data_IF_281301380384
#
_entry.id   IF_281301380384
#
_cell.length_a   1.000
_cell.length_b   1.000
_cell.length_c   1.000
_cell.angle_alpha   90.00
_cell.angle_beta   90.00
_cell.angle_gamma   90.00
#
_symmetry.space_group_name_H-M   'P 1'
#
loop_
_entity.id
_entity.type
_entity.pdbx_description
1 polymer ?
#
# COMPACT_ATOMS: atom_id res chain seq x y z
N UNK A 1 24.35 -31.42 -34.29
CA UNK A 1 23.91 -30.62 -33.40
C UNK A 1 23.18 -29.31 -33.14
N UNK A 2 21.41 -29.32 -33.73
CA UNK A 2 21.03 -27.95 -33.72
C UNK A 2 20.87 -27.30 -32.51
N UNK A 3 21.73 -26.17 -32.73
CA UNK A 3 21.02 -24.91 -31.38
C UNK A 3 19.69 -24.61 -31.55
N UNK A 4 18.99 -25.14 -31.01
CA UNK A 4 17.39 -24.08 -30.77
C UNK A 4 18.04 -22.57 -31.06
N UNK A 5 17.39 -21.49 -31.46
CA UNK A 5 17.09 -19.98 -30.98
C UNK A 5 16.60 -19.45 -29.77
N UNK A 6 17.26 -18.97 -28.98
CA UNK A 6 16.86 -18.71 -27.81
C UNK A 6 15.79 -17.67 -28.59
N UNK A 7 14.38 -17.59 -27.94
CA UNK A 7 13.71 -16.62 -28.03
C UNK A 7 14.11 -14.73 -27.67
N UNK A 8 13.92 -13.88 -27.92
CA UNK A 8 14.22 -13.10 -27.67
C UNK A 8 13.92 -12.29 -25.93
N UNK A 9 14.10 -12.36 -25.23
CA UNK A 9 14.46 -11.76 -23.79
C UNK A 9 13.18 -11.05 -23.84
N UNK A 10 11.94 -10.25 -23.84
CA UNK A 10 10.98 -9.06 -23.56
C UNK A 10 11.99 -8.43 -22.84
N UNK A 11 12.10 -7.15 -22.79
CA UNK A 11 12.29 -5.97 -22.18
C UNK A 11 11.68 -6.30 -20.49
N UNK A 12 12.29 -6.04 -19.29
CA UNK A 12 11.52 -6.08 -18.66
C UNK A 12 10.41 -5.05 -17.84
N UNK A 13 9.75 -5.18 -17.26
CA UNK A 13 8.23 -4.43 -17.25
C UNK A 13 8.70 -4.04 -16.20
N UNK A 14 8.31 -2.86 -16.69
CA UNK A 14 8.75 -1.59 -15.82
C UNK A 14 7.36 -1.12 -14.73
N UNK A 15 7.04 -1.17 -13.63
CA UNK A 15 6.10 -0.50 -13.19
C UNK A 15 5.93 0.93 -12.37
N UNK A 16 5.03 1.27 -12.94
CA UNK A 16 5.33 3.01 -12.17
C UNK A 16 4.74 2.75 -10.85
N UNK A 17 5.30 3.11 -9.78
CA UNK A 17 4.61 3.39 -8.43
C UNK A 17 4.36 4.88 -7.61
N UNK A 18 3.32 5.11 -7.09
CA UNK A 18 3.27 6.28 -6.55
C UNK A 18 3.62 6.26 -4.95
N UNK A 19 4.56 7.34 -4.39
CA UNK A 19 4.97 7.35 -3.18
C UNK A 19 4.71 8.16 -2.71
N UNK A 20 3.20 8.09 -2.00
CA UNK A 20 2.32 9.01 -1.37
C UNK A 20 3.14 9.54 0.24
N UNK A 21 3.21 10.72 0.48
CA UNK A 21 4.13 11.26 1.71
C UNK A 21 4.66 12.14 1.80
N UNK A 22 4.51 12.72 2.96
CA UNK A 22 5.64 14.59 3.12
C UNK A 22 7.02 14.17 2.90
N UNK A 23 7.62 14.01 1.55
CA UNK A 23 8.96 13.79 1.55
C UNK A 23 9.62 14.70 2.67
N UNK A 24 10.68 13.60 3.30
CA UNK A 24 11.70 14.26 4.73
C UNK A 24 12.54 13.63 4.67
N UNK A 25 13.59 14.24 5.16
CA UNK A 25 15.07 13.06 5.39
C UNK A 25 15.40 13.28 6.74
N UNK A 26 14.77 13.61 7.73
CA UNK A 26 14.34 13.26 9.35
C UNK A 26 13.29 12.36 9.10
N UNK A 27 12.66 11.48 8.32
CA UNK A 27 11.97 10.22 8.20
C UNK A 27 12.82 9.38 7.87
N UNK A 28 13.06 8.15 8.53
CA UNK A 28 14.18 7.07 8.50
C UNK A 28 13.83 6.03 7.21
N UNK A 29 12.20 5.59 7.50
CA UNK A 29 11.79 5.13 6.37
C UNK A 29 12.11 5.93 5.07
N UNK A 30 11.83 7.45 4.97
CA UNK A 30 11.69 7.92 3.66
C UNK A 30 13.54 8.33 2.83
N UNK A 31 14.49 7.74 3.93
CA UNK A 31 15.41 7.82 3.64
C UNK A 31 16.18 6.60 3.13
N UNK A 32 15.25 5.51 3.25
CA UNK A 32 15.59 3.97 3.26
C UNK A 32 14.70 3.40 1.58
N UNK A 33 13.98 4.12 1.16
CA UNK A 33 13.05 3.64 0.01
C UNK A 33 13.82 3.65 -1.31
N UNK A 34 14.71 4.44 -1.44
CA UNK A 34 15.65 4.33 -2.94
C UNK A 34 16.47 3.34 -2.54
N UNK A 35 16.96 3.32 -1.75
CA UNK A 35 18.09 1.14 -1.43
C UNK A 35 17.02 0.49 -1.55
N UNK A 36 15.62 0.18 -1.11
CA UNK A 36 15.05 -0.60 -1.63
C UNK A 36 14.62 -1.08 -2.92
N UNK A 37 14.36 -0.25 -3.76
CA UNK A 37 13.82 -0.40 -4.99
C UNK A 37 15.43 -0.37 -5.77
N UNK A 38 16.40 0.09 -5.12
CA UNK A 38 17.37 -0.79 -5.88
C UNK A 38 17.67 -2.06 -5.50
N UNK A 39 17.68 -2.17 -4.82
CA UNK A 39 17.97 -3.77 -4.86
C UNK A 39 16.30 -4.30 -4.88
N UNK A 40 15.39 -3.82 -4.95
CA UNK A 40 14.40 -5.32 -6.15
C UNK A 40 15.28 -5.49 -7.44
N UNK A 41 15.06 -3.71 -8.02
CA UNK A 41 15.74 -4.34 -9.15
C UNK A 41 16.88 -5.16 -9.27
N UNK A 42 18.00 -5.12 -8.80
CA UNK A 42 19.40 -5.76 -8.34
C UNK A 42 18.85 -7.18 -8.20
N UNK A 43 18.12 -7.71 -7.12
CA UNK A 43 18.29 -9.03 -6.68
C UNK A 43 16.86 -9.63 -7.30
N UNK A 44 15.70 -9.64 -7.60
CA UNK A 44 14.73 -10.03 -7.68
C UNK A 44 14.25 -9.53 -9.34
N UNK A 45 14.62 -8.50 -10.30
CA UNK A 45 14.39 -8.11 -11.02
C UNK A 45 12.92 -7.00 -11.30
N UNK A 46 12.92 -6.79 -10.37
CA UNK A 46 11.31 -6.13 -9.94
C UNK A 46 11.95 -5.02 -9.83
N UNK A 47 11.34 -3.85 -11.24
CA UNK A 47 12.19 -2.38 -11.95
C UNK A 47 10.71 -1.83 -11.45
N UNK A 48 10.90 -0.48 -10.35
CA UNK A 48 9.79 0.18 -9.85
C UNK A 48 10.34 1.58 -10.72
N UNK A 49 9.32 2.30 -10.91
CA UNK A 49 9.58 3.73 -11.47
C UNK A 49 8.70 4.76 -11.26
N UNK A 50 9.48 5.21 -9.27
CA UNK A 50 8.88 5.74 -8.34
C UNK A 50 8.43 6.94 -8.20
N UNK A 51 7.30 7.53 -8.09
CA UNK A 51 7.05 9.06 -8.49
C UNK A 51 6.85 9.23 -6.71
N UNK A 52 7.17 10.25 -6.24
CA UNK A 52 7.19 11.20 -4.54
C UNK A 52 6.09 12.03 -4.84
N UNK A 53 4.61 11.65 -4.19
CA UNK A 53 3.92 12.61 -4.42
C UNK A 53 3.48 13.09 -2.86
N UNK A 54 3.97 14.32 -3.05
CA UNK A 54 3.20 15.59 -1.94
C UNK A 54 1.49 15.08 -1.58
N UNK A 55 1.49 15.03 -0.25
CA UNK A 55 0.08 14.37 0.71
C UNK A 55 -0.83 15.87 -0.04
N UNK A 56 -0.66 17.17 -0.08
CA UNK A 56 -1.06 18.14 -0.61
C UNK A 56 -1.71 18.23 -1.68
N UNK A 57 -0.81 17.32 -2.77
CA UNK A 57 -1.49 17.34 -3.85
C UNK A 57 -1.77 16.03 -4.37
N UNK A 58 -1.77 15.08 -3.61
CA UNK A 58 -2.53 13.82 -3.88
C UNK A 58 -4.21 13.97 -4.06
N UNK A 59 -4.48 14.96 -3.52
CA UNK A 59 -6.05 14.85 -3.43
C UNK A 59 -6.71 15.60 -4.93
N UNK A 60 -5.67 16.42 -5.59
CA UNK A 60 -5.50 16.82 -6.78
C UNK A 60 -5.54 15.72 -8.10
N UNK A 61 -4.41 15.12 -7.62
CA UNK A 61 -3.99 14.25 -8.55
C UNK A 61 -4.75 12.77 -8.89
N UNK A 62 -5.77 12.86 -7.16
CA UNK A 62 -6.90 11.88 -7.11
C UNK A 62 -7.79 12.02 -8.31
N UNK A 63 -8.04 13.51 -8.01
CA UNK A 63 -9.28 14.12 -9.04
C UNK A 63 -9.19 14.27 -10.67
N UNK A 64 -7.78 14.58 -10.36
CA UNK A 64 -7.45 14.46 -12.26
C UNK A 64 -7.27 12.43 -12.71
N UNK A 65 -7.94 12.03 -12.07
CA UNK A 65 -7.25 10.25 -12.19
C UNK A 65 -6.19 9.90 -12.30
N UNK A 66 -4.76 10.76 -11.98
CA UNK A 66 -3.50 10.62 -12.47
C UNK A 66 -3.20 8.94 -11.23
N UNK A 67 -3.24 9.75 -10.16
CA UNK A 67 -3.30 8.27 -9.49
C UNK A 67 -3.92 7.07 -9.62
N UNK A 68 -4.81 6.64 -10.45
CA UNK A 68 -5.44 5.50 -10.57
C UNK A 68 -4.46 4.80 -12.32
N UNK A 69 -3.61 5.72 -12.65
CA UNK A 69 -2.93 5.24 -13.76
C UNK A 69 -1.57 4.90 -13.29
N UNK A 70 -1.31 4.65 -11.94
CA UNK A 70 -0.01 4.34 -11.36
C UNK A 70 -0.53 2.72 -11.51
N UNK A 71 0.89 2.15 -11.61
CA UNK A 71 0.65 0.22 -11.45
C UNK A 71 0.56 -0.47 -9.96
N UNK A 72 1.05 1.13 -9.07
CA UNK A 72 1.00 0.52 -7.36
C UNK A 72 0.98 2.04 -6.80
N UNK A 73 0.14 2.12 -6.05
CA UNK A 73 0.23 3.26 -5.01
C UNK A 73 0.57 2.85 -3.39
N UNK A 74 1.39 3.57 -3.01
CA UNK A 74 2.61 3.06 -1.12
C UNK A 74 2.03 4.44 -0.47
N UNK A 75 1.26 4.40 0.30
CA UNK A 75 1.24 5.60 1.28
C UNK A 75 2.68 5.43 2.43
N UNK A 76 3.23 5.89 2.82
CA UNK A 76 4.09 5.82 3.58
C UNK A 76 3.97 7.11 4.93
N UNK A 77 5.21 6.29 6.08
CA UNK A 77 4.98 6.68 6.88
C UNK A 77 5.08 8.33 7.10
N UNK A 78 4.84 9.12 8.28
CA UNK A 78 5.14 10.50 8.95
C UNK A 78 4.33 11.27 8.75
N UNK A 79 3.28 10.14 9.15
CA UNK A 79 1.98 11.49 9.95
C UNK A 79 2.63 12.24 11.00
N UNK A 80 1.75 13.46 11.22
CA UNK A 80 0.63 14.02 10.74
C UNK A 80 1.00 14.55 9.45
N UNK A 81 0.14 14.34 8.48
CA UNK A 81 0.39 14.49 6.72
C UNK A 81 0.12 16.35 6.52
N UNK A 82 1.02 16.91 5.75
CA UNK A 82 0.24 18.04 5.45
C UNK A 82 -0.76 18.27 4.89
N UNK A 83 -1.05 17.60 4.51
CA UNK A 83 -2.88 16.98 4.10
C UNK A 83 -3.31 15.38 4.57
N UNK A 84 -4.08 15.33 5.26
CA UNK A 84 -5.16 14.16 5.55
C UNK A 84 -5.79 13.87 4.18
N UNK A 85 -6.52 14.87 3.95
CA UNK A 85 -7.69 14.62 2.92
C UNK A 85 -7.01 14.08 1.28
N UNK A 86 -5.67 14.22 1.52
CA UNK A 86 -4.84 14.13 0.23
C UNK A 86 -4.59 12.59 0.38
N UNK A 87 -3.90 12.18 1.64
CA UNK A 87 -3.85 10.79 1.67
C UNK A 87 -5.03 9.59 2.15
N UNK A 88 -6.36 10.44 2.02
CA UNK A 88 -7.35 9.91 2.32
C UNK A 88 -7.75 9.33 0.75
N UNK A 89 -7.42 10.24 -0.13
CA UNK A 89 -7.76 10.44 -1.68
C UNK A 89 -6.94 9.10 -2.32
N UNK A 90 -5.65 9.23 -1.98
CA UNK A 90 -5.06 8.19 -2.56
C UNK A 90 -5.27 6.70 -2.34
N UNK A 91 -5.47 6.95 -0.96
CA UNK A 91 -5.73 5.23 -0.45
C UNK A 91 -7.22 5.34 -1.20
N UNK A 92 -8.32 5.78 -1.14
CA UNK A 92 -9.96 5.39 -1.82
C UNK A 92 -9.12 5.51 -3.42
N UNK A 93 -8.46 6.13 -4.04
CA UNK A 93 -8.28 5.63 -5.20
C UNK A 93 -8.16 4.22 -5.70
N UNK A 94 -6.68 4.00 -5.05
CA UNK A 94 -6.36 2.42 -4.98
C UNK A 94 -7.59 1.51 -4.74
N UNK A 95 -7.83 1.68 -3.78
CA UNK A 95 -9.00 0.75 -3.27
C UNK A 95 -10.54 0.51 -4.22
N UNK A 96 -10.49 1.80 -4.76
CA UNK A 96 -11.83 1.53 -5.54
C UNK A 96 -11.38 1.32 -7.21
N UNK A 97 -10.46 1.58 -7.76
CA UNK A 97 -9.68 1.30 -8.92
C UNK A 97 -8.88 0.08 -9.04
N UNK A 98 -9.03 -0.48 -7.57
CA UNK A 98 -8.01 -1.88 -7.91
C UNK A 98 -6.59 -2.09 -8.18
N UNK A 99 -5.70 -0.76 -8.05
CA UNK A 99 -4.35 -0.48 -8.03
C UNK A 99 -4.33 -1.32 -7.14
N UNK A 100 -2.75 -1.41 -6.66
CA UNK A 100 -2.13 -2.40 -5.84
C UNK A 100 -1.53 -1.65 -5.11
N UNK A 101 -2.20 -1.99 -3.67
CA UNK A 101 -1.81 -0.46 -2.57
C UNK A 101 -0.86 -1.30 -1.27
N UNK A 102 -0.25 -0.32 -0.71
CA UNK A 102 0.50 -0.76 0.31
C UNK A 102 0.07 0.42 1.40
N UNK A 103 -0.05 0.73 2.71
CA UNK A 103 -0.18 1.68 3.56
C UNK A 103 0.91 1.08 4.49
N UNK A 104 1.67 1.96 5.30
CA UNK A 104 2.59 1.67 6.79
C UNK A 104 3.02 2.44 7.07
N UNK A 105 3.03 2.52 8.43
CA UNK A 105 2.46 3.07 9.85
C UNK A 105 1.57 4.44 9.67
N UNK A 106 2.07 5.80 9.55
CA UNK A 106 0.86 6.76 9.02
C UNK A 106 -0.02 5.94 7.70
N UNK A 107 0.15 5.32 6.82
CA UNK A 107 -0.24 5.05 5.94
C UNK A 107 -1.63 3.65 6.57
N UNK A 108 -1.11 2.99 6.87
CA UNK A 108 -1.98 2.22 7.75
C UNK A 108 -3.27 2.44 8.65
N UNK A 109 -2.49 3.95 9.49
CA UNK A 109 -3.99 4.40 10.42
C UNK A 109 -4.61 4.96 9.35
N UNK A 110 -4.30 5.68 8.21
CA UNK A 110 -4.91 6.82 7.38
C UNK A 110 -6.46 5.43 6.20
N UNK A 111 -5.44 4.36 6.13
CA UNK A 111 -6.30 3.13 5.31
C UNK A 111 -7.42 3.24 6.32
N UNK A 112 -7.39 2.54 7.48
CA UNK A 112 -8.52 2.13 8.33
C UNK A 112 -9.41 3.66 8.78
N UNK A 113 -9.02 4.85 8.60
CA UNK A 113 -9.75 6.20 8.45
C UNK A 113 -10.54 6.52 7.24
N UNK A 114 -9.68 6.18 5.93
CA UNK A 114 -10.51 6.02 4.80
C UNK A 114 -11.58 5.33 4.76
N UNK A 115 -11.07 3.71 5.22
CA UNK A 115 -12.66 2.99 4.88
C UNK A 115 -13.99 2.95 6.44
N UNK A 116 -13.25 3.19 7.35
CA UNK A 116 -14.42 4.12 8.21
C UNK A 116 -14.95 4.70 7.61
N UNK A 117 -14.54 5.97 7.14
CA UNK A 117 -15.16 7.15 6.63
C UNK A 117 -15.99 6.83 5.14
N UNK A 118 -15.60 6.02 4.49
CA UNK A 118 -16.14 6.05 3.09
C UNK A 118 -17.08 4.92 2.86
N UNK A 119 -16.74 3.97 3.68
CA UNK A 119 -17.30 2.50 3.51
C UNK A 119 -18.02 1.97 4.70
N UNK A 120 -17.85 2.54 5.91
CA UNK A 120 -18.47 1.81 7.33
C UNK A 120 -19.65 2.93 7.48
N UNK A 121 -19.69 4.34 7.03
CA UNK A 121 -20.45 5.45 7.98
C UNK A 121 -20.29 6.14 8.87
N UNK A 122 -18.42 5.53 9.02
CA UNK A 122 -17.99 6.48 10.36
C UNK A 122 -17.69 7.87 9.96
N UNK A 123 -18.46 9.12 9.46
CA UNK A 123 -17.94 10.25 8.79
C UNK A 123 -16.70 10.70 10.04
N UNK A 124 -17.57 10.74 10.79
CA UNK A 124 -16.87 11.55 12.35
C UNK A 124 -15.42 10.67 13.14
N UNK A 125 -15.33 9.47 11.92
CA UNK A 125 -14.09 8.67 12.94
C UNK A 125 -13.08 9.82 12.52
N UNK A 126 -12.02 9.97 13.78
CA UNK A 126 -11.09 10.63 13.82
C UNK A 126 -9.79 10.00 14.11
N UNK A 127 -8.42 10.60 13.85
CA UNK A 127 -7.06 10.33 14.20
C UNK A 127 -6.90 11.32 15.19
N UNK A 128 -6.36 11.04 16.39
CA UNK A 128 -6.10 11.86 17.80
C UNK A 128 -4.86 12.47 17.47
N UNK A 129 -3.75 12.23 16.36
CA UNK A 129 -2.67 12.88 15.99
C UNK A 129 -3.42 14.78 15.17
N UNK A 130 -4.33 14.42 14.47
CA UNK A 130 -4.82 14.87 13.53
C UNK A 130 -6.19 16.61 14.59
N UNK A 131 -6.91 15.42 15.25
CA UNK A 131 -7.96 16.21 16.18
C UNK A 131 -7.54 15.69 17.63
N UNK A 132 -6.74 16.54 18.13
CA UNK A 132 -6.54 16.04 19.76
C UNK A 132 -7.76 16.13 20.63
N UNK A 133 -8.75 16.49 20.01
CA UNK A 133 -10.03 16.95 20.56
C UNK A 133 -11.14 15.94 20.32
N UNK A 134 -10.79 15.20 19.37
CA UNK A 134 -12.21 13.84 19.34
C UNK A 134 -11.90 12.90 20.72
N UNK A 135 -13.59 12.76 20.83
CA UNK A 135 -13.85 12.03 22.18
C UNK A 135 -13.83 10.82 21.91
N UNK A 136 -13.76 9.84 20.62
CA UNK A 136 -13.71 8.86 20.25
C UNK A 136 -12.79 8.21 19.51
N UNK A 137 -11.84 8.98 19.04
CA UNK A 137 -10.74 8.82 17.79
C UNK A 137 -10.47 7.24 17.21
N UNK A 138 -11.12 6.60 16.39
CA UNK A 138 -10.70 5.73 15.57
C UNK A 138 -9.05 5.17 15.85
N UNK A 139 -8.51 6.30 15.24
CA UNK A 139 -7.00 6.36 16.15
C UNK A 139 -6.46 7.07 16.86
N UNK A 140 -5.88 6.41 18.37
CA UNK A 140 -6.01 6.95 19.48
C UNK A 140 -3.78 6.46 19.64
N UNK A 141 -3.63 7.35 21.03
CA UNK A 141 -2.41 7.36 21.36
C UNK A 141 -2.30 5.93 22.08
N UNK A 142 -0.94 5.54 21.56
CA UNK A 142 -0.80 4.20 22.38
C UNK A 142 -0.16 4.42 23.43
N UNK A 143 -0.71 3.49 25.14
CA UNK A 143 -0.30 3.47 26.02
C UNK A 143 1.18 3.53 26.07
N UNK A 144 2.15 2.65 25.56
CA UNK A 144 3.23 2.58 25.07
C UNK A 144 3.96 3.04 23.86
N UNK A 145 4.25 4.00 23.61
CA UNK A 145 4.67 4.36 22.42
C UNK A 145 5.92 3.17 21.50
N UNK A 146 5.48 2.80 20.35
CA UNK A 146 6.42 2.01 19.63
C UNK A 146 7.61 2.34 18.78
N UNK A 147 8.23 3.67 19.36
CA UNK A 147 8.95 4.22 18.45
C UNK A 147 10.37 3.24 19.07
N UNK A 148 10.69 2.77 17.89
CA UNK A 148 12.40 2.00 18.08
C UNK A 148 12.23 0.53 18.40
N UNK A 149 11.09 0.25 19.17
CA UNK A 149 10.29 -1.61 18.83
C UNK A 149 10.71 -2.07 18.32
N UNK A 150 11.01 -2.97 18.40
CA UNK A 150 10.97 -4.88 17.36
C UNK A 150 9.88 -5.33 18.53
N UNK A 151 8.91 -5.91 17.61
CA UNK A 151 7.81 -6.80 18.11
C UNK A 151 7.64 -8.03 17.04
N UNK A 152 7.15 -9.10 17.73
CA UNK A 152 6.36 -9.98 17.23
C UNK A 152 5.10 -9.39 16.36
N UNK A 153 4.78 -10.12 15.21
CA UNK A 153 3.62 -10.32 14.38
C UNK A 153 3.13 -11.29 13.87
N UNK A 154 2.16 -12.07 13.99
CA UNK A 154 1.39 -13.22 13.84
C UNK A 154 0.50 -13.15 12.79
N UNK A 155 0.75 -13.23 11.44
CA UNK A 155 -0.22 -13.28 10.40
C UNK A 155 -1.37 -14.55 10.97
N UNK A 156 -2.86 -14.25 10.07
CA UNK A 156 -3.84 -15.08 10.40
C UNK A 156 -3.83 -15.92 8.65
N UNK A 157 -3.30 -16.73 8.99
CA UNK A 157 -3.53 -18.17 7.96
C UNK A 157 -4.51 -18.53 6.95
N UNK A 158 -3.93 -17.91 5.53
CA UNK A 158 -4.60 -17.90 4.40
C UNK A 158 -5.38 -16.62 4.18
N UNK A 159 -4.23 -15.29 4.87
CA UNK A 159 -4.30 -14.45 4.59
C UNK A 159 -3.23 -13.34 3.50
N UNK A 160 -3.41 -12.42 2.89
CA UNK A 160 -2.24 -12.11 2.17
C UNK A 160 -1.12 -11.50 2.46
N UNK A 161 -0.93 -11.14 3.73
CA UNK A 161 -0.05 -10.77 4.96
C UNK A 161 1.21 -12.48 5.30
N UNK A 162 0.27 -13.69 5.09
CA UNK A 162 0.99 -14.87 5.39
C UNK A 162 1.31 -14.99 4.34
N UNK A 163 0.92 -15.02 3.07
CA UNK A 163 1.40 -15.18 1.89
C UNK A 163 2.71 -14.09 1.23
N UNK A 164 2.31 -13.04 1.86
CA UNK A 164 3.34 -11.80 1.61
C UNK A 164 4.89 -12.06 2.16
N UNK A 165 4.62 -12.44 3.51
CA UNK A 165 5.32 -12.91 4.62
C UNK A 165 6.48 -14.14 4.04
N UNK A 166 5.63 -15.09 3.80
CA UNK A 166 5.96 -16.85 3.56
C UNK A 166 5.91 -17.43 5.12
N UNK A 167 5.26 -16.69 5.91
CA UNK A 167 5.65 -17.21 7.27
C UNK A 167 3.92 -16.91 7.74
N UNK A 168 3.62 -17.57 8.72
CA UNK A 168 2.62 -17.07 10.05
C UNK A 168 3.51 -16.31 11.18
N UNK A 169 4.77 -16.15 11.38
CA UNK A 169 5.50 -15.24 12.25
C UNK A 169 6.53 -14.72 11.98
N UNK A 170 6.51 -13.12 12.22
CA UNK A 170 7.32 -12.63 11.45
C UNK A 170 8.20 -11.09 12.54
N UNK A 171 9.08 -10.55 12.73
CA UNK A 171 9.71 -9.61 13.81
C UNK A 171 9.74 -8.44 13.19
N UNK A 172 9.00 -7.27 13.55
CA UNK A 172 8.81 -5.76 12.98
C UNK A 172 9.27 -5.03 13.59
N UNK A 173 9.83 -3.87 13.11
CA UNK A 173 9.97 -2.78 13.54
C UNK A 173 9.02 -1.48 13.42
N UNK A 174 9.20 -0.90 14.41
CA UNK A 174 7.83 0.35 15.03
C UNK A 174 8.47 1.82 14.69
N UNK A 175 7.78 2.68 14.34
CA UNK A 175 8.24 3.90 14.73
C UNK A 175 6.71 5.07 15.24
N UNK A 176 5.88 4.54 15.62
CA UNK A 176 4.42 5.00 15.96
C UNK A 176 4.21 4.63 17.19
N UNK A 177 3.45 6.40 17.37
CA UNK A 177 3.29 6.77 18.77
C UNK A 177 1.35 6.33 19.00
N UNK A 178 0.69 6.40 17.82
CA UNK A 178 -0.48 5.65 17.61
C UNK A 178 -1.27 4.51 16.88
N UNK A 179 -2.35 4.35 17.36
CA UNK A 179 -2.59 3.03 16.42
C UNK A 179 -4.20 2.71 16.96
N UNK A 180 -5.21 1.96 16.27
CA UNK A 180 -6.25 1.23 16.09
C UNK A 180 -7.11 1.54 17.39
N UNK A 181 -8.21 1.97 17.96
CA UNK A 181 -8.97 2.15 19.23
C UNK A 181 -9.60 0.89 19.18
N UNK A 182 -9.33 -0.58 19.97
CA UNK A 182 -10.17 -1.70 19.62
C UNK A 182 -11.55 -1.55 19.59
N UNK A 183 -12.44 -0.63 20.21
CA UNK A 183 -13.77 -0.48 20.07
C UNK A 183 -14.05 -0.75 18.84
N UNK A 184 -13.67 0.18 17.87
CA UNK A 184 -14.22 0.48 16.27
C UNK A 184 -13.65 -0.59 15.40
N UNK A 185 -12.67 -1.50 15.89
CA UNK A 185 -12.53 -2.87 15.21
C UNK A 185 -13.99 -3.40 14.26
N UNK A 186 -14.17 -3.84 15.11
CA UNK A 186 -15.71 -4.88 15.34
C UNK A 186 -16.59 -4.20 13.64
N UNK A 187 -16.39 -2.84 13.60
CA UNK A 187 -17.55 -2.23 12.24
C UNK A 187 -16.49 -2.32 11.26
N UNK A 188 -15.02 -2.26 11.38
CA UNK A 188 -14.36 -2.34 9.94
C UNK A 188 -14.41 -3.77 9.23
N UNK A 189 -14.18 -4.65 10.09
CA UNK A 189 -14.70 -6.16 10.16
C UNK A 189 -16.18 -6.29 9.48
N UNK A 190 -17.02 -5.89 10.43
CA UNK A 190 -18.58 -6.21 9.62
C UNK A 190 -18.58 -5.66 8.46
N UNK A 191 -17.64 -4.42 7.94
CA UNK A 191 -18.03 -4.35 6.33
C UNK A 191 -17.04 -4.82 5.30
N UNK A 192 -15.91 -5.66 5.77
CA UNK A 192 -15.72 -6.29 5.31
C UNK A 192 -13.95 -6.28 4.93
N UNK A 193 -13.39 -5.37 5.80
CA UNK A 193 -11.93 -5.24 6.19
C UNK A 193 -11.54 -6.21 6.70
N UNK A 194 -10.32 -6.88 6.27
CA UNK A 194 -9.63 -8.23 7.33
C UNK A 194 -8.66 -8.17 7.92
N UNK A 195 -8.82 -7.73 9.22
CA UNK A 195 -7.27 -7.18 10.15
C UNK A 195 -6.33 -8.65 10.21
N UNK A 196 -5.56 -8.63 9.56
CA UNK A 196 -5.02 -10.68 9.18
C UNK A 196 -3.80 -10.49 9.92
N UNK A 197 -3.56 -9.44 10.68
CA UNK A 197 -2.00 -9.60 11.27
C UNK A 197 -2.05 -9.05 13.40
N UNK A 198 -1.51 -9.56 14.50
CA UNK A 198 -1.46 -9.22 15.49
C UNK A 198 -0.58 -9.65 15.91
N UNK A 199 0.14 -8.70 17.38
CA UNK A 199 0.93 -8.58 18.14
C UNK A 199 0.30 -9.84 18.84
N UNK A 200 1.39 -9.91 20.44
CA UNK A 200 1.46 -10.85 21.01
C UNK A 200 0.22 -10.38 22.11
N UNK A 201 -0.38 -9.43 22.33
CA UNK A 201 -0.75 -8.79 22.83
C UNK A 201 -2.44 -8.90 22.25
N UNK A 202 -2.59 -9.20 21.35
CA UNK A 202 -3.97 -9.49 20.32
C UNK A 202 -4.04 -7.83 20.00
N UNK A 203 -3.39 -7.21 19.84
CA UNK A 203 -3.56 -5.75 19.12
C UNK A 203 -3.12 -5.87 17.47
N UNK A 204 -4.11 -5.01 16.77
CA UNK A 204 -4.13 -5.14 15.42
C UNK A 204 -2.85 -4.41 14.67
N UNK A 205 -1.73 -5.11 13.93
CA UNK A 205 -0.80 -4.84 12.98
C UNK A 205 -1.01 -4.84 11.80
N UNK A 206 -2.09 -5.80 11.09
CA UNK A 206 -1.90 -6.02 9.71
C UNK A 206 -3.23 -5.78 9.65
N UNK A 207 -3.40 -4.87 8.19
CA UNK A 207 -5.12 -4.82 7.32
C UNK A 207 -5.06 -5.20 5.88
N UNK A 208 -6.23 -5.64 5.81
CA UNK A 208 -5.79 -6.68 4.06
C UNK A 208 -7.30 -6.17 3.66
N UNK A 209 -7.70 -5.67 2.33
CA UNK A 209 -8.52 -5.80 1.66
C UNK A 209 -9.60 -6.82 0.68
N UNK A 210 -10.02 -8.03 1.13
CA UNK A 210 -10.89 -9.39 0.86
C UNK A 210 -10.93 -8.94 -1.04
N UNK A 211 -10.69 -9.43 -2.16
CA UNK A 211 -11.47 -9.36 -2.93
C UNK A 211 -10.75 -8.05 -4.08
N UNK A 212 -9.59 -7.18 -3.07
CA UNK A 212 -8.82 -6.66 -4.31
C UNK A 212 -7.90 -7.46 -4.50
N UNK A 213 -7.05 -6.78 -5.74
CA UNK A 213 -5.86 -7.90 -6.52
C UNK A 213 -4.67 -7.40 -5.40
N UNK A 214 -4.79 -6.66 -4.89
CA UNK A 214 -3.31 -6.68 -3.59
C UNK A 214 -3.66 -5.04 -2.81
N UNK A 215 -4.20 -5.58 -1.49
CA UNK A 215 -4.30 -4.55 -0.79
C UNK A 215 -3.90 -4.59 0.51
N UNK A 216 -2.91 -3.79 0.89
CA UNK A 216 -2.05 -4.58 2.34
C UNK A 216 -1.79 -2.92 3.06
N UNK A 217 -1.99 -3.37 4.15
CA UNK A 217 -1.61 -2.19 5.22
C UNK A 217 -0.77 -2.60 6.91
N UNK A 218 0.64 -2.38 6.90
CA UNK A 218 0.50 -2.62 8.48
C UNK A 218 0.83 -1.20 9.31
N UNK A 219 1.00 -1.48 10.38
CA UNK A 219 1.13 -0.77 11.74
C UNK A 219 2.86 -0.58 11.44
N UNK A 220 3.77 -1.75 11.46
CA UNK A 220 4.94 -1.50 11.48
C UNK A 220 5.49 -1.13 9.87
N UNK A 221 7.04 -0.35 9.98
CA UNK A 221 7.61 0.30 8.96
C UNK A 221 8.51 -1.65 8.43
N UNK A 222 7.93 -2.04 7.33
CA UNK A 222 8.62 -3.00 6.66
C UNK A 222 9.93 -2.24 6.06
N UNK A 223 10.26 -0.76 5.73
CA UNK A 223 11.20 -0.05 5.34
C UNK A 223 12.13 -0.14 6.03
N UNK A 224 12.27 -0.36 7.44
CA UNK A 224 13.21 0.20 8.62
C UNK A 224 13.78 -1.68 8.85
N UNK A 225 13.37 -2.93 8.19
CA UNK A 225 13.73 -3.69 8.09
C UNK A 225 14.98 -4.07 7.53
N UNK A 226 16.28 -4.89 8.12
CA UNK A 226 17.81 -4.61 8.43
C UNK A 226 18.66 -3.67 7.60
N UNK A 227 19.34 -3.56 6.51
CA UNK A 227 20.37 -2.77 6.23
C UNK A 227 19.94 -1.60 4.99
N UNK A 228 19.04 -2.21 3.95
CA UNK A 228 18.01 -1.55 3.13
C UNK A 228 18.94 -2.60 1.37
N UNK A 229 19.84 -3.65 1.96
CA UNK A 229 20.15 -4.58 0.79
C UNK A 229 19.29 -5.52 0.47
N UNK A 230 18.15 -6.10 1.70
CA UNK A 230 17.04 -6.90 1.01
C UNK A 230 15.84 -6.00 1.13
N UNK A 231 15.21 -6.04 0.38
CA UNK A 231 13.38 -5.33 0.12
C UNK A 231 12.78 -6.84 1.74
N UNK A 232 12.22 -6.14 2.47
CA UNK A 232 11.07 -7.13 3.07
C UNK A 232 9.95 -7.38 1.90
N UNK A 233 9.92 -8.74 2.72
CA UNK A 233 8.63 -9.66 1.99
C UNK A 233 7.67 -8.84 1.56
N UNK A 234 7.14 -8.02 2.55
CA UNK A 234 5.67 -7.42 1.78
C UNK A 234 6.27 -6.15 1.00
N UNK A 235 7.24 -5.53 0.91
CA UNK A 235 7.51 -4.64 0.02
C UNK A 235 7.76 -5.19 -1.52
N UNK A 236 8.51 -6.44 -1.42
CA UNK A 236 8.65 -7.40 -2.67
C UNK A 236 7.21 -8.08 -3.50
N UNK A 237 6.74 -8.00 -2.47
CA UNK A 237 5.12 -8.61 -2.66
C UNK A 237 4.58 -7.53 -3.60
N UNK A 238 4.52 -6.16 -2.90
CA UNK A 238 3.70 -5.00 -3.78
C UNK A 238 4.18 -4.83 -4.90
N UNK A 239 5.68 -4.94 -4.72
CA UNK A 239 6.61 -4.93 -6.12
C UNK A 239 6.60 -6.12 -6.83
N UNK A 240 5.84 -7.19 -6.82
CA UNK A 240 5.42 -8.27 -7.92
C UNK A 240 3.92 -7.95 -8.61
N UNK A 241 3.13 -7.38 -7.41
CA UNK A 241 1.40 -7.16 -7.89
C UNK A 241 1.44 -5.85 -8.17
N UNK A 242 2.51 -4.54 -8.40
CA UNK A 242 3.14 -3.72 -9.54
C UNK A 242 3.55 -4.08 -10.48
N UNK A 243 4.10 -5.43 -10.65
CA UNK A 243 5.06 -5.39 -12.21
C UNK A 243 3.10 -6.61 -13.23
N UNK A 244 3.07 -6.66 -12.49
CA UNK A 244 1.52 -7.96 -12.66
C UNK A 244 0.46 -6.45 -13.03
N UNK A 245 0.41 -5.56 -12.18
CA UNK A 245 -0.58 -5.37 -12.72
C UNK A 245 -0.56 -4.22 -13.91
N UNK A 246 0.96 -3.60 -14.32
CA UNK A 246 1.25 -3.04 -15.68
C UNK A 246 1.41 -4.09 -16.80
N UNK A 247 1.90 -5.47 -16.30
CA UNK A 247 1.79 -6.10 -17.43
C UNK A 247 0.33 -6.34 -18.06
N UNK A 248 -0.81 -6.44 -17.09
CA UNK A 248 -2.11 -6.55 -17.56
C UNK A 248 -2.70 -5.68 -18.18
N UNK A 249 -2.62 -4.06 -17.71
CA UNK A 249 -2.91 -2.89 -18.29
C UNK A 249 -2.47 -2.44 -19.96
N UNK A 250 -0.72 -3.53 -20.36
CA UNK A 250 -0.32 -3.41 -21.66
C UNK A 250 -0.89 -4.36 -22.23
N UNK A 251 -1.18 -5.62 -22.19
CA UNK A 251 -1.87 -6.75 -22.92
C UNK A 251 -3.28 -6.20 -23.12
N UNK A 252 -4.30 -5.51 -21.94
CA UNK A 252 -5.39 -4.52 -22.27
C UNK A 252 -5.51 -3.82 -23.53
N UNK A 253 -4.70 -2.78 -23.43
CA UNK A 253 -3.85 -1.73 -24.40
C UNK A 253 -3.93 -2.42 -25.72
N UNK A 254 -2.83 -3.93 -25.96
CA UNK A 254 -2.85 -4.21 -27.11
C UNK A 254 -4.04 -4.95 -28.06
N UNK A 255 -4.66 -5.42 -26.99
CA UNK A 255 -6.13 -5.86 -27.30
C UNK A 255 -7.21 -4.90 -27.91
N UNK A 256 -6.98 -3.81 -27.33
CA UNK A 256 -7.78 -2.81 -27.78
C UNK A 256 -7.35 -2.10 -29.46
N UNK A 257 -6.38 -2.12 -29.36
CA UNK A 257 -5.66 -1.48 -30.35
C UNK A 257 -5.79 -2.77 -31.69
N UNK A 258 -5.70 -3.57 -31.13
CA UNK A 258 -6.35 -5.67 -32.70
C UNK A 258 -7.48 -5.24 -32.88
N UNK A 259 -8.37 -4.89 -32.29
CA UNK A 259 -10.00 -4.85 -32.47
C UNK A 259 -10.15 -3.53 -33.40
N UNK A 260 -9.93 -3.73 -34.47
CA UNK A 260 -10.82 -2.75 -36.02
C UNK A 260 -11.66 -2.36 -36.05
N UNK A 261 -11.92 -1.18 -35.61
CA UNK A 261 -13.67 -0.81 -35.33
C UNK A 261 -14.32 -1.30 -36.81
N UNK A 262 -15.47 -1.89 -36.56
CA UNK A 262 -15.87 -2.64 -37.51
C UNK A 262 -16.69 -1.44 -38.55
N UNK A 263 -16.57 -1.18 -39.63
CA UNK A 263 -16.85 0.23 -40.20
C UNK A 263 -18.24 -0.65 -40.96
N UNK A 264 -18.97 0.26 -40.46
CA UNK A 264 -20.37 0.37 -40.71
C UNK A 264 -20.81 1.01 -41.61
N UNK A 265 -20.72 0.03 -42.87
CA UNK A 265 -21.64 -0.33 -44.15
C UNK A 265 -23.13 0.74 -43.77
N UNK A 266 -23.23 1.52 -43.90
CA UNK A 266 -24.38 1.99 -44.14
C UNK A 266 -24.84 1.67 -45.55
N UNK A 267 -25.96 1.08 -45.83
CA UNK A 267 -26.35 1.04 -47.33
C UNK A 267 -26.96 2.20 -47.64
N UNK A 268 -26.96 3.05 -48.95
CA UNK A 268 -27.72 3.70 -49.33
C UNK A 268 -27.12 4.61 -50.49
#
# INVERSE_FOLDING_TARGET
>A
MTTAPTSPTSPPQVARIALVGDRSPHVKSHTRIPLLLDALAARDGLVLDAYWIPTADAAAEAAAGTLARFDAVWVLPGSPYASEAGALAAIRVAREEGVPFLGTCGGFQHTLLEYARTVCGLAEAAHAENDPGARDPLIAPLACSLVGHEGVVRAESGSLAEAALGAERSTERYHCSYGPAPRHLPALIAHGLRLSGYDEDGQVRIAELPGHPFFLATLFQPELQGDGTRPHPIIRALAVAAVAHAAGRADGVAAGLTATPAASRSAG
#
